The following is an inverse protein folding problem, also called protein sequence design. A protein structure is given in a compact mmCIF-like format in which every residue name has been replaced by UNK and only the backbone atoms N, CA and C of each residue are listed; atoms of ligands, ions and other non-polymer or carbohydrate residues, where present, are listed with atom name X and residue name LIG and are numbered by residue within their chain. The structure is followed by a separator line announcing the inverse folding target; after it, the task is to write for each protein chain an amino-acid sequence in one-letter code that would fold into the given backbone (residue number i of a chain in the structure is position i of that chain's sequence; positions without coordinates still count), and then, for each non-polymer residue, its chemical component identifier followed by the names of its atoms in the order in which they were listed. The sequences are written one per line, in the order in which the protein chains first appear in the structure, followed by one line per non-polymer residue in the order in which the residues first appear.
data_IF_854022169422
#
_entry.id   IF_854022169422
#
_cell.length_a   1.000
_cell.length_b   1.000
_cell.length_c   1.000
_cell.angle_alpha   90.00
_cell.angle_beta   90.00
_cell.angle_gamma   90.00
#
_symmetry.space_group_name_H-M   'P 1'
#
loop_
_entity.id
_entity.type
_entity.pdbx_description
1 polymer ?
#
# COMPACT_ATOMS: atom_id res chain seq x y z
N UNK A 1 52.64 68.52 12.64
CA UNK A 1 52.19 69.47 11.83
C UNK A 1 50.66 68.30 10.96
N UNK A 2 49.58 68.61 11.32
CA UNK A 2 48.72 68.27 10.50
C UNK A 2 48.07 66.99 9.85
N UNK A 3 48.02 65.96 10.40
CA UNK A 3 47.40 64.42 10.01
C UNK A 3 45.82 64.97 9.49
N UNK A 4 45.53 64.69 8.06
CA UNK A 4 44.25 64.76 7.49
C UNK A 4 43.73 63.09 7.34
N UNK A 5 42.76 62.48 7.97
CA UNK A 5 42.31 61.24 8.19
C UNK A 5 40.91 61.40 7.38
N UNK A 6 41.28 60.81 6.08
CA UNK A 6 40.25 60.33 5.41
C UNK A 6 39.13 59.25 5.90
N UNK A 7 37.67 59.96 6.16
CA UNK A 7 36.39 59.24 6.52
C UNK A 7 35.99 58.81 5.59
N UNK A 8 35.99 57.18 4.80
CA UNK A 8 35.70 56.78 3.76
C UNK A 8 34.58 56.08 4.60
N UNK A 9 33.17 56.91 3.97
CA UNK A 9 32.06 56.41 4.94
C UNK A 9 31.28 54.99 4.09
N UNK A 10 31.30 54.23 4.49
CA UNK A 10 30.73 52.53 4.13
C UNK A 10 29.42 52.78 4.18
N UNK A 11 28.23 53.04 3.21
CA UNK A 11 26.75 53.03 3.21
C UNK A 11 26.37 51.44 3.38
N UNK A 12 25.73 51.16 4.36
CA UNK A 12 24.98 49.62 4.33
C UNK A 12 24.26 49.91 3.63
N UNK A 13 24.40 48.78 2.31
CA UNK A 13 23.71 48.36 1.08
C UNK A 13 22.21 47.76 1.75
N UNK A 14 20.99 48.85 2.17
CA UNK A 14 19.62 47.79 2.52
C UNK A 14 19.28 47.09 1.66
N UNK A 15 19.56 45.87 2.02
CA UNK A 15 19.55 44.59 0.95
C UNK A 15 17.46 44.60 1.70
N UNK A 16 16.40 44.87 0.34
CA UNK A 16 15.65 44.84 0.65
C UNK A 16 15.04 43.38 1.10
N UNK A 17 14.37 43.16 2.39
CA UNK A 17 13.54 42.17 2.49
C UNK A 17 12.71 41.52 1.70
N UNK A 18 12.19 42.10 0.82
CA UNK A 18 11.21 41.69 0.10
C UNK A 18 11.47 40.58 -1.24
N UNK A 19 12.98 40.78 -1.49
CA UNK A 19 13.27 40.22 -2.71
C UNK A 19 13.45 38.72 -2.01
N UNK A 20 13.69 38.20 -0.92
CA UNK A 20 14.18 36.93 -0.04
C UNK A 20 13.56 36.19 0.11
N UNK A 21 11.75 37.40 0.09
CA UNK A 21 10.48 36.14 0.47
C UNK A 21 10.01 36.03 -0.75
N UNK A 22 10.58 36.65 -2.03
CA UNK A 22 9.81 36.20 -2.79
C UNK A 22 10.51 34.68 -3.49
N UNK A 23 12.08 34.46 -3.26
CA UNK A 23 12.77 33.94 -3.56
C UNK A 23 12.16 32.72 -3.02
N UNK A 24 12.26 32.65 -2.03
CA UNK A 24 11.55 31.30 -0.71
C UNK A 24 10.23 30.66 -1.46
N UNK A 25 9.05 31.84 -1.98
CA UNK A 25 8.14 31.44 -2.39
C UNK A 25 7.82 30.81 -3.74
N UNK A 26 8.71 30.78 -4.83
CA UNK A 26 8.96 29.43 -5.74
C UNK A 26 9.31 28.51 -5.55
N UNK A 27 9.74 27.58 -4.47
CA UNK A 27 10.36 26.44 -3.97
C UNK A 27 9.05 26.02 -3.36
N UNK A 28 7.91 26.24 -3.15
CA UNK A 28 6.51 25.82 -2.74
C UNK A 28 6.14 24.75 -4.08
N UNK A 29 6.96 23.86 -4.69
CA UNK A 29 6.20 22.72 -5.63
C UNK A 29 5.62 22.42 -4.86
N UNK A 30 3.84 22.70 -5.07
CA UNK A 30 3.12 21.83 -4.24
C UNK A 30 3.07 20.64 -5.09
N UNK A 31 3.77 19.45 -4.79
CA UNK A 31 3.74 18.36 -4.86
C UNK A 31 2.22 18.50 -4.39
N UNK A 32 1.15 18.20 -4.93
CA UNK A 32 -0.51 17.98 -4.95
C UNK A 32 -0.33 15.88 -4.97
N UNK A 33 -0.04 15.82 -3.83
CA UNK A 33 0.23 13.96 -3.35
C UNK A 33 -0.77 13.63 -4.90
N UNK A 34 -0.77 13.51 -6.01
CA UNK A 34 -1.54 12.78 -7.41
C UNK A 34 -1.46 11.73 -7.21
N UNK A 35 -1.89 10.72 -5.97
CA UNK A 35 -1.88 9.63 -5.56
C UNK A 35 -3.80 9.41 -6.23
N UNK A 36 -3.96 8.81 -7.26
CA UNK A 36 -5.13 8.84 -7.96
C UNK A 36 -5.36 7.04 -8.12
N UNK A 37 -6.76 6.82 -7.51
CA UNK A 37 -7.23 5.49 -7.39
C UNK A 37 -8.44 5.34 -8.82
N UNK A 38 -7.88 4.92 -9.57
CA UNK A 38 -8.54 4.53 -11.20
C UNK A 38 -9.10 3.66 -11.26
N UNK A 39 -10.37 3.00 -11.54
CA UNK A 39 -10.62 1.59 -12.47
C UNK A 39 -10.28 1.34 -13.36
N UNK A 40 -9.67 -0.03 -13.60
CA UNK A 40 -8.30 -0.37 -14.34
C UNK A 40 -9.33 -0.18 -16.14
N UNK A 41 -10.65 -0.42 -16.30
CA UNK A 41 -10.96 -0.16 -17.52
C UNK A 41 -10.99 1.19 -18.06
N UNK A 42 -10.43 2.23 -17.20
CA UNK A 42 -10.54 3.54 -17.37
C UNK A 42 -9.11 3.63 -17.62
N UNK A 43 -7.82 3.14 -17.96
CA UNK A 43 -6.48 2.85 -18.01
C UNK A 43 -6.05 2.79 -19.30
N UNK A 44 -5.45 3.74 -20.37
CA UNK A 44 -5.46 3.17 -21.45
C UNK A 44 -3.89 2.49 -21.09
N UNK A 45 -3.59 1.74 -22.32
CA UNK A 45 -2.38 0.71 -22.11
C UNK A 45 -1.55 1.19 -22.19
N UNK A 46 -1.26 2.53 -22.96
CA UNK A 46 0.03 3.58 -23.24
C UNK A 46 0.25 4.31 -21.70
N UNK A 47 -1.08 4.51 -21.26
CA UNK A 47 -0.69 5.33 -19.41
C UNK A 47 -0.36 4.30 -18.32
N UNK A 48 -0.33 2.67 -18.81
CA UNK A 48 0.10 1.81 -17.78
C UNK A 48 1.41 1.59 -17.64
N UNK A 49 2.08 1.53 -19.10
CA UNK A 49 3.27 1.20 -19.11
C UNK A 49 3.56 0.06 -19.46
N UNK A 50 4.92 -0.37 -19.04
CA UNK A 50 5.67 -1.83 -19.08
C UNK A 50 5.37 -2.63 -17.22
N UNK A 51 4.89 -3.89 -17.42
CA UNK A 51 4.51 -4.54 -15.94
C UNK A 51 6.49 -4.84 -15.55
N UNK A 52 6.34 -4.34 -14.27
CA UNK A 52 7.94 -4.59 -13.84
C UNK A 52 8.13 -5.81 -12.71
N UNK A 53 6.86 -6.44 -12.45
CA UNK A 53 7.24 -7.79 -11.68
C UNK A 53 7.28 -8.69 -12.75
N UNK A 54 8.24 -9.78 -12.06
CA UNK A 54 8.37 -11.09 -12.93
C UNK A 54 7.41 -12.26 -12.47
N UNK A 55 6.58 -11.95 -13.43
CA UNK A 55 5.28 -13.01 -13.31
C UNK A 55 5.45 -14.11 -14.37
N UNK A 56 4.66 -15.23 -14.83
CA UNK A 56 4.23 -15.71 -15.76
C UNK A 56 3.79 -15.37 -17.05
N UNK A 57 3.30 -14.25 -16.75
CA UNK A 57 2.75 -13.27 -18.17
C UNK A 57 3.55 -12.93 -19.06
N UNK A 58 4.69 -12.56 -17.84
CA UNK A 58 6.21 -11.82 -18.60
C UNK A 58 7.33 -13.06 -19.25
N UNK A 59 6.76 -13.83 -18.58
CA UNK A 59 7.87 -15.13 -19.05
C UNK A 59 7.37 -15.80 -20.51
N UNK A 60 8.30 -16.57 -21.11
CA UNK A 60 7.94 -17.56 -21.84
C UNK A 60 6.84 -18.50 -22.00
N UNK A 61 6.38 -18.91 -22.49
CA UNK A 61 5.27 -19.86 -22.82
C UNK A 61 5.82 -21.72 -22.35
N UNK A 62 5.28 -21.83 -20.86
CA UNK A 62 6.02 -22.93 -20.69
C UNK A 62 6.89 -22.85 -19.08
N UNK A 63 7.28 -21.16 -19.26
CA UNK A 63 7.91 -21.15 -17.76
C UNK A 63 7.19 -21.80 -16.26
N UNK A 64 7.90 -22.24 -15.44
CA UNK A 64 7.11 -22.33 -14.12
C UNK A 64 6.83 -21.27 -13.27
N UNK A 65 5.83 -21.35 -12.33
CA UNK A 65 5.18 -20.44 -11.62
C UNK A 65 6.36 -19.43 -10.54
N UNK A 66 6.06 -18.46 -10.77
CA UNK A 66 7.20 -17.41 -9.87
C UNK A 66 6.68 -17.18 -8.47
N UNK A 67 7.61 -16.85 -7.63
CA UNK A 67 7.02 -16.77 -6.28
C UNK A 67 6.04 -16.01 -6.26
N UNK A 68 6.16 -14.83 -7.25
CA UNK A 68 5.00 -13.91 -7.00
C UNK A 68 3.21 -14.48 -7.35
N UNK A 69 3.65 -15.35 -8.32
CA UNK A 69 2.32 -16.05 -9.17
C UNK A 69 1.87 -16.74 -7.89
N UNK A 70 2.26 -17.38 -7.82
CA UNK A 70 2.12 -18.27 -5.87
C UNK A 70 1.15 -17.45 -5.02
N UNK A 71 2.14 -16.66 -4.71
CA UNK A 71 1.26 -15.22 -3.68
C UNK A 71 0.39 -14.56 -4.09
N UNK A 72 0.12 -13.70 -5.00
CA UNK A 72 -1.18 -13.59 -6.32
C UNK A 72 -1.86 -14.25 -6.33
N UNK A 73 -1.90 -15.79 -6.77
CA UNK A 73 -2.72 -16.60 -6.66
C UNK A 73 -3.49 -16.99 -4.81
N UNK A 74 -2.58 -16.99 -3.93
CA UNK A 74 -3.07 -17.28 -2.64
C UNK A 74 -3.90 -16.01 -2.05
N UNK A 75 -3.37 -14.70 -2.59
CA UNK A 75 -4.04 -13.37 -2.16
C UNK A 75 -5.75 -13.43 -3.15
N UNK A 76 -5.48 -14.24 -4.60
CA UNK A 76 -7.15 -14.05 -4.67
C UNK A 76 -7.63 -15.33 -4.16
N UNK A 77 -7.11 -16.57 -4.09
CA UNK A 77 -7.94 -17.72 -3.27
C UNK A 77 -8.44 -17.59 -1.74
N UNK A 78 -7.59 -16.49 -1.05
CA UNK A 78 -7.81 -15.99 0.05
C UNK A 78 -9.25 -14.79 -0.04
N UNK A 79 -9.14 -14.24 -0.45
CA UNK A 79 -10.27 -13.32 -1.15
C UNK A 79 -11.47 -13.86 -1.26
N UNK A 80 -11.64 -14.98 -2.39
CA UNK A 80 -13.00 -15.96 -2.53
C UNK A 80 -13.20 -16.73 -1.15
N UNK A 81 -12.36 -17.14 -0.91
CA UNK A 81 -13.00 -17.73 0.40
C UNK A 81 -13.31 -16.77 1.43
N UNK A 82 -12.66 -15.85 1.80
CA UNK A 82 -12.98 -14.81 2.47
C UNK A 82 -14.64 -13.77 2.34
N UNK A 83 -14.77 -14.01 1.01
CA UNK A 83 -16.10 -13.49 0.75
C UNK A 83 -17.02 -14.46 0.63
N UNK A 84 -16.84 -15.69 0.35
CA UNK A 84 -17.51 -16.62 0.36
C UNK A 84 -18.38 -16.89 2.53
N UNK A 85 -17.33 -17.45 2.78
CA UNK A 85 -17.35 -17.52 4.17
C UNK A 85 -18.25 -16.32 4.81
N UNK A 86 -17.81 -15.25 4.66
CA UNK A 86 -18.58 -13.65 5.27
C UNK A 86 -20.18 -13.60 4.41
N UNK A 87 -20.51 -14.33 3.89
CA UNK A 87 -22.13 -14.82 3.20
C UNK A 87 -22.35 -15.93 3.60
N UNK A 88 -21.76 -16.99 4.04
CA UNK A 88 -21.98 -18.17 4.83
C UNK A 88 -22.28 -17.70 6.55
N UNK A 89 -21.53 -17.06 7.04
CA UNK A 89 -21.11 -16.83 8.69
C UNK A 89 -22.41 -15.51 8.38
N UNK A 90 -22.73 -14.72 7.80
CA UNK A 90 -24.42 -13.39 7.85
C UNK A 90 -25.39 -14.57 8.07
N UNK A 91 -25.50 -15.76 7.50
CA UNK A 91 -27.24 -16.42 7.50
C UNK A 91 -26.16 -17.08 8.78
N UNK A 92 -25.56 -18.09 8.82
CA UNK A 92 -25.55 -19.38 9.77
C UNK A 92 -25.42 -18.67 11.39
N UNK A 93 -24.61 -17.91 11.52
CA UNK A 93 -24.41 -16.91 12.44
C UNK A 93 -25.68 -16.73 13.62
N UNK A 94 -26.42 -16.26 13.03
CA UNK A 94 -27.48 -16.14 13.90
C UNK A 94 -28.50 -17.03 14.35
N UNK A 95 -28.38 -17.71 13.26
CA UNK A 95 -29.16 -19.18 13.26
C UNK A 95 -28.49 -20.29 14.39
N UNK A 96 -27.21 -20.38 14.14
CA UNK A 96 -26.91 -21.06 14.97
C UNK A 96 -26.70 -20.38 16.13
N UNK A 97 -26.82 -19.32 16.29
CA UNK A 97 -26.52 -18.43 18.14
C UNK A 97 -27.98 -19.20 18.65
N UNK A 98 -28.94 -18.45 18.00
CA UNK A 98 -30.21 -18.80 18.12
C UNK A 98 -30.58 -20.06 18.37
N UNK A 99 -30.60 -21.14 18.11
CA UNK A 99 -30.13 -22.62 18.35
C UNK A 99 -29.30 -23.29 19.67
N UNK A 100 -28.45 -22.39 19.74
CA UNK A 100 -27.13 -22.86 20.68
C UNK A 100 -27.88 -22.11 22.01
N UNK A 101 -28.51 -21.49 21.92
CA UNK A 101 -29.07 -20.52 23.52
C UNK A 101 -30.87 -21.05 23.38
N UNK A 102 -31.23 -21.51 22.41
CA UNK A 102 -32.58 -22.44 23.05
C UNK A 102 -32.22 -23.67 24.12
N UNK A 103 -31.25 -24.11 23.18
CA UNK A 103 -30.58 -25.73 23.97
C UNK A 103 -29.92 -25.46 25.60
N UNK A 104 -29.22 -24.13 25.46
CA UNK A 104 -28.69 -23.97 26.92
C UNK A 104 -29.93 -23.51 27.35
N UNK A 105 -31.20 -22.76 27.32
CA UNK A 105 -32.02 -22.76 28.40
C UNK A 105 -32.70 -23.60 29.04
N UNK A 106 -32.80 -24.65 27.78
CA UNK A 106 -33.44 -25.96 28.29
C UNK A 106 -32.44 -27.35 29.50
N UNK A 107 -31.30 -27.01 29.07
CA UNK A 107 -29.86 -27.47 29.54
C UNK A 107 -28.99 -26.44 30.19
N UNK A 108 -29.04 -26.20 31.35
CA UNK A 108 -28.09 -25.79 32.19
C UNK A 108 -26.30 -25.64 31.78
N UNK A 109 -26.27 -26.98 32.08
CA UNK A 109 -24.86 -27.79 31.49
C UNK A 109 -24.60 -27.14 30.31
N UNK A 110 -25.29 -27.12 29.06
CA UNK A 110 -25.14 -26.60 27.73
C UNK A 110 -24.38 -25.33 27.77
N UNK A 111 -24.67 -24.47 28.40
CA UNK A 111 -24.97 -23.08 28.51
C UNK A 111 -23.18 -22.87 28.52
N UNK A 112 -21.96 -23.32 29.65
CA UNK A 112 -21.12 -22.87 28.82
C UNK A 112 -20.21 -23.56 27.62
N UNK A 113 -20.96 -24.57 27.03
CA UNK A 113 -20.54 -25.33 25.54
C UNK A 113 -21.28 -23.84 24.23
N UNK A 114 -22.61 -23.28 24.97
CA UNK A 114 -22.71 -22.39 23.70
C UNK A 114 -21.80 -21.17 24.04
N UNK A 115 -21.66 -20.52 24.93
CA UNK A 115 -20.63 -19.31 25.29
C UNK A 115 -19.47 -19.78 24.42
N UNK A 116 -18.47 -20.98 24.33
CA UNK A 116 -17.55 -21.31 23.58
C UNK A 116 -17.95 -21.18 22.10
N UNK A 117 -18.88 -21.97 21.54
CA UNK A 117 -19.07 -22.14 20.91
C UNK A 117 -19.57 -20.96 20.19
N UNK A 118 -20.31 -20.15 20.64
CA UNK A 118 -21.22 -19.10 19.40
C UNK A 118 -19.50 -17.83 19.80
N UNK A 119 -18.74 -17.60 20.68
CA UNK A 119 -17.50 -16.93 20.71
C UNK A 119 -16.70 -17.29 19.65
N UNK A 120 -16.49 -18.58 19.25
CA UNK A 120 -15.63 -18.91 18.41
C UNK A 120 -16.24 -19.09 16.63
N UNK A 121 -18.03 -18.93 16.45
CA UNK A 121 -18.89 -18.56 15.38
C UNK A 121 -18.68 -17.10 15.45
N UNK A 122 -18.40 -16.36 16.28
CA UNK A 122 -18.44 -15.08 15.95
C UNK A 122 -16.85 -14.28 15.67
N UNK A 123 -15.30 -15.20 16.10
CA UNK A 123 -14.17 -14.82 15.98
C UNK A 123 -14.13 -15.42 14.16
N UNK A 124 -14.90 -16.34 13.61
CA UNK A 124 -14.78 -16.68 12.63
C UNK A 124 -15.42 -15.84 11.40
N UNK A 125 -16.17 -15.21 11.95
CA UNK A 125 -17.27 -13.79 11.06
C UNK A 125 -15.70 -13.10 10.97
N UNK A 126 -15.10 -12.48 11.63
CA UNK A 126 -13.76 -11.66 11.51
C UNK A 126 -12.66 -11.93 10.68
N UNK A 127 -12.50 -13.27 10.74
CA UNK A 127 -11.40 -13.71 9.69
C UNK A 127 -11.54 -13.09 8.34
N UNK A 128 -12.84 -13.06 8.00
CA UNK A 128 -12.56 -12.76 6.27
C UNK A 128 -12.56 -11.18 6.03
N UNK A 129 -12.96 -10.59 7.30
CA UNK A 129 -12.49 -9.17 7.61
C UNK A 129 -11.24 -8.83 7.54
N UNK A 130 -10.53 -9.51 7.95
CA UNK A 130 -8.98 -9.26 8.42
C UNK A 130 -7.88 -9.43 7.23
N UNK A 131 -8.61 -10.77 6.65
CA UNK A 131 -7.85 -11.25 5.36
C UNK A 131 -7.93 -10.10 4.20
N UNK A 132 -8.80 -9.70 4.40
CA UNK A 132 -9.65 -8.55 2.98
C UNK A 132 -8.15 -7.25 3.46
N UNK A 133 -8.25 -6.72 4.50
CA UNK A 133 -7.47 -5.71 4.65
C UNK A 133 -6.05 -6.30 4.34
N UNK A 134 -4.82 -7.29 4.77
CA UNK A 134 -3.88 -8.24 4.54
C UNK A 134 -3.74 -8.12 2.62
N UNK A 135 -4.84 -8.57 2.37
CA UNK A 135 -5.38 -9.07 0.54
C UNK A 135 -5.59 -7.24 -0.26
N UNK A 136 -5.53 -6.69 0.46
CA UNK A 136 -5.84 -5.23 -0.09
C UNK A 136 -4.36 -4.27 -0.32
N UNK A 137 -3.10 -4.68 0.67
CA UNK A 137 -2.46 -4.26 0.49
C UNK A 137 -0.93 -5.02 -0.39
N UNK A 138 -1.08 -5.90 -1.00
CA UNK A 138 -0.39 -6.51 -1.40
C UNK A 138 -0.88 -5.93 -3.54
N UNK A 139 -0.11 -5.77 -3.64
CA UNK A 139 -0.13 -5.49 -5.52
C UNK A 139 0.01 -6.60 -5.70
N UNK A 140 -1.22 -7.17 -6.90
CA UNK A 140 -1.24 -8.48 -8.31
C UNK A 140 -0.03 -8.41 -9.17
N UNK A 141 0.21 -6.59 -9.46
CA UNK A 141 0.89 -6.22 -10.54
C UNK A 141 1.65 -4.65 -10.38
N UNK A 142 2.18 -4.43 -11.18
CA UNK A 142 3.40 -3.33 -11.03
C UNK A 142 3.58 -3.02 -12.77
N UNK A 143 2.97 -2.02 -12.44
CA UNK A 143 3.44 -1.08 -13.79
C UNK A 143 4.35 0.06 -13.55
N UNK A 144 5.34 0.11 -14.12
CA UNK A 144 6.16 1.28 -14.67
C UNK A 144 6.15 2.32 -15.96
N UNK A 145 5.71 3.35 -15.92
CA UNK A 145 5.56 4.18 -17.52
C UNK A 145 7.27 5.12 -17.35
N UNK A 146 7.68 5.07 -18.20
CA UNK A 146 9.02 5.91 -18.42
C UNK A 146 8.65 7.19 -18.50
N UNK A 147 8.04 7.71 -19.19
CA UNK A 147 7.68 8.38 -20.24
C UNK A 147 6.86 9.89 -18.86
N UNK A 148 6.00 9.61 -18.34
CA UNK A 148 5.63 9.69 -17.27
C UNK A 148 6.36 9.55 -15.59
N UNK A 149 7.39 9.17 -15.33
CA UNK A 149 8.12 8.32 -14.17
C UNK A 149 7.08 8.22 -13.38
N UNK A 150 5.80 7.47 -13.60
CA UNK A 150 4.72 7.17 -12.67
C UNK A 150 4.44 5.47 -12.63
N UNK A 151 4.27 4.90 -11.56
CA UNK A 151 4.34 3.39 -11.37
C UNK A 151 2.83 3.46 -10.85
N UNK A 152 2.12 2.44 -11.25
CA UNK A 152 0.42 1.84 -11.36
C UNK A 152 0.88 0.43 -10.88
N UNK A 153 0.16 0.49 -9.38
CA UNK A 153 0.24 -0.83 -8.71
C UNK A 153 -1.45 -1.70 -8.85
N UNK A 154 -1.48 -2.51 -8.73
CA UNK A 154 -3.14 -3.27 -9.32
C UNK A 154 -3.53 -3.68 -8.08
N UNK A 155 -4.75 -3.60 -7.28
CA UNK A 155 -4.87 -4.29 -6.31
C UNK A 155 -6.19 -4.43 -7.01
N UNK A 156 -6.56 -5.96 -5.69
CA UNK A 156 -8.35 -6.88 -5.28
C UNK A 156 -9.13 -5.63 -4.67
N UNK A 157 -10.13 -4.58 -4.77
CA UNK A 157 -11.19 -3.95 -4.00
C UNK A 157 -11.84 -5.19 -3.36
N UNK A 158 -12.74 -4.88 -2.41
CA UNK A 158 -13.86 -5.48 -1.74
C UNK A 158 -14.32 -6.69 -3.01
N UNK A 159 -14.74 -6.19 -4.25
CA UNK A 159 -15.87 -7.49 -4.74
C UNK A 159 -14.81 -7.60 -5.99
N UNK A 160 -13.72 -7.83 -5.65
CA UNK A 160 -12.81 -8.72 -6.80
C UNK A 160 -12.73 -7.71 -7.86
N UNK A 161 -12.55 -6.66 -7.79
CA UNK A 161 -12.92 -5.46 -9.32
C UNK A 161 -11.15 -5.36 -8.86
N UNK A 162 -10.37 -5.26 -10.47
CA UNK A 162 -9.15 -4.43 -10.01
C UNK A 162 -9.04 -3.29 -10.28
N UNK A 163 -8.27 -2.38 -8.94
CA UNK A 163 -8.52 -1.38 -9.16
C UNK A 163 -6.68 -0.75 -9.54
N UNK A 164 -6.74 0.34 -10.11
CA UNK A 164 -5.32 0.86 -9.89
C UNK A 164 -4.68 2.07 -8.98
N UNK A 165 -3.86 1.86 -8.48
CA UNK A 165 -3.09 3.03 -7.64
C UNK A 165 -2.00 3.49 -8.25
N UNK A 166 -2.04 4.98 -9.19
CA UNK A 166 -0.63 5.78 -9.64
C UNK A 166 -0.24 6.59 -8.78
N UNK A 167 1.03 6.21 -8.47
CA UNK A 167 1.99 7.39 -7.64
C UNK A 167 3.41 7.38 -8.41
N UNK A 168 3.97 8.34 -7.97
CA UNK A 168 5.58 8.88 -8.59
C UNK A 168 6.12 8.20 -7.28
N UNK A 169 7.52 8.05 -7.64
CA UNK A 169 8.70 7.41 -6.56
C UNK A 169 8.81 8.32 -5.38
N UNK A 170 8.70 9.17 -5.57
CA UNK A 170 8.87 10.69 -4.60
C UNK A 170 8.07 10.43 -3.61
N UNK A 171 6.73 9.51 -3.71
CA UNK A 171 5.32 9.13 -2.64
C UNK A 171 5.62 8.11 -1.77
N UNK A 172 6.38 7.31 -2.35
CA UNK A 172 6.71 6.02 -1.68
C UNK A 172 7.58 6.59 -0.33
N UNK A 173 7.37 5.84 1.08
CA UNK A 173 7.79 6.32 1.60
C UNK A 173 8.26 4.78 2.61
N UNK A 174 9.68 4.84 2.93
CA UNK A 174 9.54 3.59 4.12
C UNK A 174 8.98 3.32 4.86
N UNK A 175 8.52 1.74 5.38
CA UNK A 175 6.89 1.67 6.26
C UNK A 175 7.90 1.90 7.26
N UNK A 176 9.07 1.94 8.08
CA UNK A 176 9.99 1.76 9.17
C UNK A 176 10.38 3.54 9.50
N UNK A 177 9.92 4.09 8.74
CA UNK A 177 9.71 5.80 9.05
C UNK A 177 8.48 6.58 8.72
N UNK A 178 7.74 5.82 7.92
CA UNK A 178 6.29 6.24 8.32
C UNK A 178 5.55 6.90 9.36
N UNK A 179 4.69 7.89 9.65
CA UNK A 179 4.20 8.45 11.42
C UNK A 179 2.92 6.91 10.95
N UNK A 180 2.50 6.83 9.93
CA UNK A 180 1.27 6.70 9.46
C UNK A 180 1.41 5.08 10.32
N UNK A 181 2.44 4.50 10.38
CA UNK A 181 2.61 2.53 11.04
C UNK A 181 2.10 2.79 11.96
N UNK A 182 2.20 3.68 13.09
CA UNK A 182 1.68 3.34 14.08
C UNK A 182 0.18 3.41 14.48
N UNK A 183 -0.39 4.18 12.91
CA UNK A 183 -2.03 4.21 12.92
C UNK A 183 -2.77 2.72 12.11
N UNK A 184 -1.55 2.22 11.78
CA UNK A 184 -2.04 0.61 11.10
C UNK A 184 -2.33 -0.38 12.27
N UNK A 185 -3.49 -0.92 12.54
CA UNK A 185 -3.73 -2.27 13.08
C UNK A 185 -3.18 -3.08 13.04
N UNK A 186 -2.39 -3.65 11.88
CA UNK A 186 -1.72 -4.81 11.70
C UNK A 186 -0.37 -4.36 10.66
N UNK A 187 1.00 -4.00 11.64
CA UNK A 187 1.76 -3.33 11.20
C UNK A 187 2.94 -4.47 10.12
N UNK A 188 2.13 -4.85 8.80
CA UNK A 188 2.45 -5.82 7.53
C UNK A 188 2.28 -4.78 6.18
N UNK A 189 3.28 -3.85 6.32
CA UNK A 189 3.93 -2.63 5.17
C UNK A 189 5.22 -2.53 4.90
N UNK A 190 5.81 -2.82 3.56
CA UNK A 190 6.84 -2.44 3.35
C UNK A 190 7.36 -1.03 2.78
N UNK A 191 6.51 -0.39 2.24
CA UNK A 191 5.78 0.88 1.90
C UNK A 191 4.45 1.74 2.21
N UNK A 192 4.89 3.20 2.36
CA UNK A 192 3.51 3.89 2.36
C UNK A 192 3.33 4.59 1.34
N UNK A 193 2.30 4.67 0.28
CA UNK A 193 1.89 5.91 -0.75
C UNK A 193 1.46 6.71 -0.15
N UNK A 194 1.11 7.70 -0.07
CA UNK A 194 -0.31 8.75 0.02
C UNK A 194 -1.01 8.02 1.35
N UNK A 195 -0.15 7.76 2.54
CA UNK A 195 -0.82 7.33 3.47
C UNK A 195 -1.35 5.68 3.62
N UNK A 196 -1.04 4.80 2.12
CA UNK A 196 -2.08 3.47 2.34
C UNK A 196 -0.43 2.58 2.55
N UNK A 197 -0.71 1.55 3.08
CA UNK A 197 0.29 1.08 3.39
C UNK A 197 0.55 -0.30 1.69
N UNK A 198 1.38 -0.49 1.54
CA UNK A 198 2.12 -1.39 0.38
C UNK A 198 3.33 -2.38 0.34
N UNK A 199 2.41 -3.56 0.61
CA UNK A 199 3.33 -4.52 0.83
C UNK A 199 3.77 -5.38 -1.00
N UNK A 200 5.02 -4.88 -0.93
CA UNK A 200 6.19 -5.09 -2.08
C UNK A 200 7.16 -5.82 -1.56
N UNK A 201 7.29 -6.83 -2.43
CA UNK A 201 8.77 -7.90 -2.39
C UNK A 201 10.11 -6.80 -2.10
N UNK A 202 11.03 -6.74 -1.58
CA UNK A 202 11.78 -6.50 -1.62
C UNK A 202 13.56 -7.42 -2.07
N UNK A 203 12.93 -7.78 -2.89
CA UNK A 203 13.51 -9.46 -3.51
C UNK A 203 13.75 -8.36 -5.12
N UNK A 204 14.63 -8.54 -5.32
CA UNK A 204 15.30 -7.74 -6.78
C UNK A 204 15.14 -8.79 -7.81
N UNK A 205 15.13 -9.87 -7.75
CA UNK A 205 15.02 -10.73 -8.24
C UNK A 205 13.61 -10.80 -8.82
N UNK A 206 12.86 -10.74 -7.90
CA UNK A 206 11.24 -10.99 -8.31
C UNK A 206 11.09 -9.63 -9.48
N UNK A 207 11.95 -8.94 -9.80
CA UNK A 207 11.74 -8.02 -10.57
C UNK A 207 12.23 -8.21 -12.18
N UNK A 208 11.32 -8.03 -13.25
CA UNK A 208 12.06 -7.62 -14.86
C UNK A 208 12.56 -6.40 -15.01
N UNK A 209 12.59 -5.82 -14.75
CA UNK A 209 13.21 -4.26 -15.02
C UNK A 209 13.60 -3.77 -13.41
N UNK A 210 15.26 -3.90 -13.28
CA UNK A 210 16.21 -3.49 -11.92
C UNK A 210 15.93 -2.35 -12.31
N UNK A 211 16.35 -1.72 -13.24
CA UNK A 211 16.45 0.09 -12.82
C UNK A 211 14.77 0.83 -12.49
N UNK A 212 13.42 0.38 -12.81
CA UNK A 212 12.37 0.34 -12.40
C UNK A 212 12.11 0.22 -11.21
N UNK A 213 12.60 -0.60 -10.56
CA UNK A 213 12.87 -1.51 -8.80
C UNK A 213 13.52 -0.49 -8.27
N UNK A 214 15.14 -0.30 -8.66
CA UNK A 214 15.67 1.03 -8.10
C UNK A 214 15.08 2.56 -7.85
N UNK A 215 14.45 2.70 -8.89
CA UNK A 215 13.63 4.06 -9.02
C UNK A 215 12.52 3.95 -7.61
N UNK A 216 12.00 2.65 -7.50
CA UNK A 216 10.71 2.27 -6.91
C UNK A 216 10.96 2.46 -5.56
N UNK A 217 12.12 1.50 -4.71
CA UNK A 217 12.23 1.64 -3.62
C UNK A 217 13.57 2.39 -3.31
N UNK A 218 13.76 4.02 -4.08
CA UNK A 218 14.82 4.47 -4.03
C UNK A 218 14.79 5.24 -2.11
N UNK A 219 13.86 5.68 -1.86
CA UNK A 219 13.42 5.85 -0.28
C UNK A 219 12.69 4.65 0.61
N UNK A 220 13.31 3.63 0.27
CA UNK A 220 12.70 2.41 0.81
C UNK A 220 14.09 1.83 1.84
N UNK A 221 14.44 1.13 2.43
CA UNK A 221 15.52 0.79 3.39
C UNK A 221 15.17 -0.90 2.88
N UNK A 222 16.38 -1.03 2.33
CA UNK A 222 16.29 -2.43 1.50
C UNK A 222 17.49 -3.34 2.90
N UNK A 223 17.36 -4.18 3.08
CA UNK A 223 17.98 -4.84 4.30
C UNK A 223 19.52 -5.59 2.99
N UNK A 224 20.60 -5.71 3.77
CA UNK A 224 21.89 -6.16 3.00
C UNK A 224 21.46 -7.77 2.70
N UNK A 225 21.10 -8.56 2.46
CA UNK A 225 20.69 -9.56 2.51
C UNK A 225 19.41 -10.23 1.44
N UNK A 226 19.03 -9.30 0.64
CA UNK A 226 17.78 -9.35 -0.60
C UNK A 226 18.30 -8.73 -1.90
N UNK A 227 20.05 -8.08 -1.77
CA UNK A 227 20.16 -8.30 -3.45
C UNK A 227 20.23 -9.37 -4.16
#
# INVERSE_FOLDING_TARGET
MSSILAKTLLRPVRVSSSNLLRLTRNFQVSSKCNVELVALPKLSQDDLGHSILLHKGTLPPGSPKTAHDVVAMGVKGAKILSLSSSVAGAVMVPVLSSYLWEAAAERPTMMMFAIVANTFLVALSFTPVLLHFLAKRFPIDIYYNNDKKTFTTIHYNFLMQKQALRFSSAEVVDAAVAPEMKKVWIPLATAFVAKKPLLISLDRNAYLDKLAFDELTKNVHIPPNHD
#
